data_IF_594350778271
#
_entry.id   IF_594350778271
#
_cell.length_a   1.000
_cell.length_b   1.000
_cell.length_c   1.000
_cell.angle_alpha   90.00
_cell.angle_beta   90.00
_cell.angle_gamma   90.00
#
_symmetry.space_group_name_H-M   'P 1'
#
loop_
_entity.id
_entity.type
_entity.pdbx_description
1 polymer ?
#
# COMPACT_ATOMS: atom_id res chain seq x y z
N UNK A 1 12.09 9.35 -5.63
CA UNK A 1 10.72 10.34 -4.83
C UNK A 1 11.79 11.85 -4.58
N UNK A 2 10.91 12.80 -4.61
CA UNK A 2 12.34 14.01 -4.69
C UNK A 2 10.72 14.87 -4.39
N UNK A 3 11.10 15.84 -2.85
CA UNK A 3 10.45 17.80 -3.20
C UNK A 3 10.73 18.24 -4.23
N UNK A 4 10.11 18.81 -4.64
CA UNK A 4 10.07 19.76 -6.45
C UNK A 4 9.60 21.12 -5.42
N UNK A 5 11.03 21.66 -5.07
CA UNK A 5 11.07 22.85 -4.63
C UNK A 5 10.89 24.30 -5.93
N UNK A 6 10.70 23.83 -6.52
CA UNK A 6 10.11 24.86 -7.94
C UNK A 6 8.74 24.80 -7.71
N UNK A 7 8.37 23.77 -7.56
CA UNK A 7 6.29 23.75 -7.12
C UNK A 7 6.11 24.40 -6.22
N UNK A 8 6.97 24.48 -5.31
CA UNK A 8 6.52 24.89 -3.64
C UNK A 8 6.68 26.60 -3.19
N UNK A 9 5.39 27.16 -4.13
CA UNK A 9 5.49 28.46 -4.09
C UNK A 9 4.37 29.36 -2.58
N UNK A 10 4.89 29.63 -1.65
CA UNK A 10 4.12 30.35 -0.52
C UNK A 10 3.14 31.48 -0.62
N UNK A 11 3.83 32.10 -2.35
CA UNK A 11 3.01 33.20 -2.25
C UNK A 11 1.50 32.85 -2.83
N UNK A 12 1.41 31.80 -3.71
CA UNK A 12 0.41 31.16 -4.22
C UNK A 12 -0.27 30.01 -3.25
N UNK A 13 -0.05 29.82 -2.67
CA UNK A 13 -0.58 28.40 -1.41
C UNK A 13 -0.97 28.93 -0.22
N UNK A 14 -1.88 28.54 0.21
CA UNK A 14 -2.57 28.51 1.78
C UNK A 14 -1.81 27.32 2.16
N UNK A 15 -0.83 26.51 2.45
CA UNK A 15 -0.27 25.62 3.20
C UNK A 15 -1.17 24.46 3.21
N UNK A 16 -2.29 24.23 1.95
CA UNK A 16 -3.12 22.77 1.66
C UNK A 16 -2.60 21.65 2.20
N UNK A 17 -1.21 21.39 2.02
CA UNK A 17 -1.04 20.30 2.38
C UNK A 17 -0.76 19.66 3.71
N UNK A 18 -0.61 20.83 4.88
CA UNK A 18 -1.02 20.74 6.27
C UNK A 18 -2.10 21.30 6.81
N UNK A 19 -2.46 22.02 6.37
CA UNK A 19 -4.18 22.78 6.40
C UNK A 19 -4.82 21.71 6.41
N UNK A 20 -4.86 21.16 5.18
CA UNK A 20 -5.63 19.47 5.42
C UNK A 20 -5.57 17.99 5.72
N UNK A 21 -4.10 18.35 6.58
CA UNK A 21 -3.69 16.93 7.19
C UNK A 21 -5.01 16.68 8.35
N UNK A 22 -5.65 15.37 8.14
CA UNK A 22 -6.64 15.06 9.33
C UNK A 22 -5.71 14.37 10.59
N UNK A 23 -4.54 14.46 10.53
CA UNK A 23 -3.50 14.51 11.71
C UNK A 23 -3.00 15.20 12.60
N UNK A 24 -2.57 16.57 11.43
CA UNK A 24 -2.31 17.88 12.53
C UNK A 24 -3.29 18.90 12.50
N UNK A 25 -3.26 19.83 13.46
CA UNK A 25 -4.20 20.72 13.70
C UNK A 25 -3.57 22.06 13.41
N UNK A 26 -3.01 22.56 11.86
CA UNK A 26 -2.67 23.88 11.60
C UNK A 26 -2.76 24.49 11.15
N UNK A 27 -3.08 26.26 11.23
CA UNK A 27 -3.42 26.89 10.42
C UNK A 27 -2.59 27.49 9.05
N UNK A 28 -2.77 28.19 8.39
CA UNK A 28 -2.18 28.57 7.15
C UNK A 28 -0.98 28.79 7.51
N UNK A 29 -0.38 29.66 8.61
CA UNK A 29 0.60 30.06 9.20
C UNK A 29 1.61 29.71 9.63
N UNK A 30 0.85 28.29 10.53
CA UNK A 30 1.96 27.15 10.83
C UNK A 30 2.66 26.33 9.66
N UNK A 31 1.10 26.20 8.96
CA UNK A 31 1.66 24.98 7.70
C UNK A 31 2.38 25.43 6.69
N UNK A 32 2.82 26.80 6.80
CA UNK A 32 3.92 27.51 5.98
C UNK A 32 5.07 27.15 6.71
N UNK A 33 4.88 28.05 7.78
CA UNK A 33 6.16 27.90 8.74
C UNK A 33 6.86 26.83 9.06
N UNK A 34 6.07 25.40 9.02
CA UNK A 34 6.40 23.81 9.10
C UNK A 34 7.29 23.73 7.79
N UNK A 35 6.76 24.05 6.96
CA UNK A 35 7.41 23.97 5.24
C UNK A 35 8.54 24.72 5.10
N UNK A 36 8.92 25.98 5.03
CA UNK A 36 10.08 26.38 4.82
C UNK A 36 10.87 26.35 6.24
N UNK A 37 10.76 25.28 7.67
CA UNK A 37 11.75 25.40 8.49
C UNK A 37 12.19 24.04 7.86
N UNK A 38 11.10 22.89 7.57
CA UNK A 38 12.09 21.78 6.69
C UNK A 38 12.93 21.85 5.58
N UNK A 39 12.57 23.25 4.70
CA UNK A 39 13.17 23.60 3.57
C UNK A 39 14.91 24.11 3.72
N UNK A 40 14.11 25.14 5.16
CA UNK A 40 15.63 25.32 5.82
C UNK A 40 16.61 24.42 6.25
N UNK A 41 16.14 23.23 6.39
CA UNK A 41 17.11 21.76 7.75
C UNK A 41 16.37 22.09 9.32
N UNK A 42 16.14 23.15 9.10
CA UNK A 42 15.41 23.57 10.58
C UNK A 42 14.15 22.47 11.46
N UNK A 43 14.27 22.45 12.79
CA UNK A 43 13.85 21.27 13.45
C UNK A 43 12.38 21.65 13.14
N UNK A 44 11.14 20.83 13.15
CA UNK A 44 9.88 21.31 13.18
C UNK A 44 9.09 19.95 14.23
N UNK A 45 8.13 20.56 14.90
CA UNK A 45 7.25 18.87 15.58
C UNK A 45 6.63 18.48 14.41
N UNK A 46 6.04 18.69 13.29
CA UNK A 46 5.44 18.09 12.21
C UNK A 46 6.60 16.61 11.98
N UNK A 47 7.51 16.52 12.32
CA UNK A 47 8.82 15.01 11.55
C UNK A 47 7.95 14.29 13.05
N UNK A 48 7.61 14.95 14.18
CA UNK A 48 7.01 13.54 15.45
C UNK A 48 5.73 13.34 14.80
N UNK A 49 5.26 14.57 14.48
CA UNK A 49 3.85 14.35 14.55
C UNK A 49 3.31 13.49 12.96
N UNK A 50 3.52 13.48 12.16
CA UNK A 50 3.56 12.84 10.67
C UNK A 50 3.47 11.94 10.99
N UNK A 51 2.41 10.98 10.10
CA UNK A 51 2.52 9.34 10.41
C UNK A 51 2.52 8.93 9.23
N UNK A 52 3.38 9.36 8.80
CA UNK A 52 3.89 8.93 7.26
C UNK A 52 2.96 8.39 6.02
N UNK A 53 1.85 8.69 5.84
CA UNK A 53 0.83 8.65 5.38
C UNK A 53 0.66 9.11 3.22
N UNK A 54 1.97 10.03 3.49
CA UNK A 54 1.36 10.86 2.38
C UNK A 54 0.39 11.85 1.53
N UNK A 55 -0.26 12.13 2.34
CA UNK A 55 -1.72 12.79 1.90
C UNK A 55 -1.75 13.91 1.98
N UNK A 56 -0.56 14.76 1.94
CA UNK A 56 -0.02 15.89 2.03
C UNK A 56 0.23 16.17 0.10
N UNK A 57 0.55 14.98 -0.45
CA UNK A 57 0.80 15.03 -1.65
C UNK A 57 -0.29 14.90 -2.87
N UNK A 58 -0.95 14.67 -1.98
CA UNK A 58 -2.56 15.01 -2.99
C UNK A 58 -3.03 16.03 -1.98
N UNK A 59 -2.76 16.78 -1.46
CA UNK A 59 -3.52 17.94 -1.13
C UNK A 59 -2.61 19.05 -1.51
N UNK A 60 -1.76 18.77 -1.93
CA UNK A 60 -0.73 20.10 -2.47
C UNK A 60 -1.39 20.30 -4.06
N UNK A 61 -1.36 21.22 -4.34
CA UNK A 61 -2.05 21.77 -5.41
C UNK A 61 -1.05 21.89 -6.76
N UNK A 62 -0.50 22.47 -6.25
CA UNK A 62 1.04 22.51 -7.25
C UNK A 62 1.74 21.18 -7.43
N UNK A 63 1.61 19.98 -6.85
CA UNK A 63 2.62 18.96 -6.90
C UNK A 63 4.04 18.97 -6.52
N UNK A 64 4.46 19.49 -5.22
CA UNK A 64 5.63 19.87 -4.96
C UNK A 64 5.80 17.96 -3.98
N UNK A 65 5.16 17.71 -4.05
CA UNK A 65 5.44 15.87 -2.75
C UNK A 65 6.06 16.47 -2.09
N UNK A 66 4.82 17.40 -0.58
CA UNK A 66 5.84 18.01 0.53
C UNK A 66 5.65 16.43 1.65
N UNK A 67 5.81 15.20 1.86
CA UNK A 67 5.73 14.28 1.93
C UNK A 67 7.18 14.00 2.22
N UNK A 68 7.56 13.60 0.61
CA UNK A 68 8.81 13.07 0.50
C UNK A 68 10.14 14.24 0.76
N UNK A 69 9.68 15.79 1.28
CA UNK A 69 10.35 16.67 2.38
C UNK A 69 10.56 16.07 3.76
N UNK A 70 9.23 15.59 4.28
CA UNK A 70 8.74 15.17 5.57
C UNK A 70 9.67 14.08 6.05
N UNK A 71 9.73 13.17 5.16
CA UNK A 71 10.20 11.69 4.85
C UNK A 71 12.02 11.95 5.07
N UNK A 72 12.65 12.73 4.06
CA UNK A 72 13.84 13.26 4.15
C UNK A 72 14.61 13.83 5.26
N UNK A 73 13.64 14.66 6.07
CA UNK A 73 14.37 15.13 7.16
C UNK A 73 13.99 13.87 8.43
N UNK A 74 13.01 13.64 8.58
CA UNK A 74 13.26 12.52 8.87
C UNK A 74 14.14 11.52 9.52
N UNK A 75 14.38 11.13 7.83
CA UNK A 75 15.62 10.23 7.75
C UNK A 75 17.24 10.73 8.83
N UNK A 76 17.16 12.23 8.07
CA UNK A 76 18.20 12.98 8.73
C UNK A 76 18.41 12.99 9.88
N UNK A 77 16.84 13.03 10.92
CA UNK A 77 17.14 13.61 12.38
C UNK A 77 17.05 12.53 13.19
N UNK A 78 16.52 10.99 12.27
CA UNK A 78 16.58 9.76 13.15
C UNK A 78 14.91 9.96 14.38
N UNK A 79 14.43 10.55 14.00
CA UNK A 79 13.09 11.42 14.68
C UNK A 79 12.09 10.15 15.25
N UNK A 80 11.72 9.49 13.75
CA UNK A 80 10.81 8.28 13.82
C UNK A 80 11.37 6.97 14.94
N UNK A 81 12.89 6.98 15.28
CA UNK A 81 13.38 5.85 15.91
C UNK A 81 12.76 4.18 15.63
N UNK A 82 13.68 3.66 15.04
CA UNK A 82 13.68 2.42 14.76
C UNK A 82 13.71 1.53 15.58
N UNK A 83 12.54 0.78 16.05
CA UNK A 83 12.52 -0.49 17.10
C UNK A 83 13.63 -1.49 16.50
N UNK A 84 14.25 -1.75 17.71
CA UNK A 84 16.17 -2.60 17.68
C UNK A 84 15.73 -4.02 16.51
N UNK A 85 14.04 -4.12 16.75
CA UNK A 85 13.42 -5.56 15.93
C UNK A 85 13.09 -5.22 14.89
N UNK A 86 12.50 -4.03 14.70
CA UNK A 86 12.29 -3.88 13.31
C UNK A 86 13.21 -3.33 12.67
N UNK A 87 14.81 -3.78 12.61
CA UNK A 87 15.60 -3.41 11.82
C UNK A 87 15.97 -4.71 10.81
N UNK A 88 15.15 -4.05 9.41
CA UNK A 88 15.66 -4.72 8.56
C UNK A 88 17.03 -4.89 8.23
N UNK A 89 17.38 -5.61 8.07
CA UNK A 89 18.69 -6.03 7.41
C UNK A 89 19.33 -5.50 6.28
N UNK A 90 20.55 -4.94 5.73
CA UNK A 90 21.17 -4.39 4.72
C UNK A 90 21.61 -5.84 3.84
N UNK A 91 21.50 -7.10 4.27
CA UNK A 91 21.36 -8.04 3.40
C UNK A 91 19.90 -8.64 2.74
N UNK A 92 18.54 -8.22 3.22
CA UNK A 92 17.99 -8.61 2.48
C UNK A 92 18.17 -8.89 1.22
N UNK A 93 17.89 -7.96 0.32
CA UNK A 93 18.49 -8.45 -1.26
C UNK A 93 19.33 -9.23 -1.81
N UNK A 94 20.14 -9.71 -0.63
CA UNK A 94 21.58 -10.59 -0.91
C UNK A 94 20.70 -12.45 -0.16
N UNK A 95 19.72 -12.36 0.71
CA UNK A 95 19.50 -13.52 0.58
C UNK A 95 18.41 -14.17 -0.45
N UNK A 96 18.84 -15.55 -0.25
CA UNK A 96 17.87 -16.68 -0.76
C UNK A 96 16.70 -16.50 -1.58
N UNK A 97 16.41 -16.40 -2.44
CA UNK A 97 14.75 -15.48 -2.99
C UNK A 97 14.41 -17.50 -2.63
N UNK A 98 12.82 -17.14 -1.91
CA UNK A 98 12.02 -18.45 -2.23
C UNK A 98 11.13 -18.15 -2.91
N UNK A 99 10.28 -19.64 -3.59
CA UNK A 99 9.76 -19.84 -3.90
C UNK A 99 8.66 -20.31 -2.91
N UNK A 100 7.47 -19.57 -3.01
CA UNK A 100 6.59 -20.44 -1.88
C UNK A 100 5.57 -21.41 -2.30
N UNK A 101 5.69 -21.54 -3.87
CA UNK A 101 4.45 -22.38 -4.25
C UNK A 101 5.11 -22.39 -5.96
N UNK A 102 5.45 -23.20 -6.54
CA UNK A 102 5.56 -23.65 -7.80
C UNK A 102 4.27 -23.89 -8.87
N UNK A 103 3.83 -22.93 -9.52
CA UNK A 103 2.70 -23.17 -10.30
C UNK A 103 2.90 -24.20 -11.56
N UNK A 104 2.09 -23.99 -12.50
CA UNK A 104 2.51 -25.02 -13.98
C UNK A 104 3.51 -23.99 -14.67
N UNK A 105 4.33 -24.74 -15.61
CA UNK A 105 5.42 -24.05 -16.61
C UNK A 105 4.62 -23.18 -17.35
N UNK A 106 4.83 -21.74 -17.46
CA UNK A 106 4.19 -20.77 -18.24
C UNK A 106 3.44 -20.18 -17.55
N UNK A 107 2.82 -20.48 -16.46
CA UNK A 107 1.67 -20.09 -15.49
C UNK A 107 2.29 -18.64 -15.21
N UNK A 108 1.27 -17.45 -14.34
CA UNK A 108 1.91 -16.37 -14.08
C UNK A 108 3.08 -16.27 -12.68
N UNK A 109 3.64 -15.59 -12.96
CA UNK A 109 4.67 -15.16 -11.89
C UNK A 109 4.38 -14.00 -10.93
N UNK A 110 4.05 -14.25 -9.55
CA UNK A 110 3.66 -13.33 -8.63
C UNK A 110 4.56 -13.28 -7.00
N UNK A 111 4.96 -12.29 -7.22
CA UNK A 111 5.39 -11.45 -6.10
C UNK A 111 4.76 -11.36 -5.14
N UNK A 112 5.17 -12.18 -4.13
CA UNK A 112 4.68 -11.53 -2.61
C UNK A 112 5.55 -10.66 -1.83
N UNK A 113 6.40 -10.21 -2.18
CA UNK A 113 7.73 -9.33 -1.80
C UNK A 113 8.19 -9.89 -1.06
N UNK A 114 9.17 -9.24 -0.28
CA UNK A 114 10.10 -8.99 0.22
C UNK A 114 9.68 -9.30 2.11
N UNK A 115 8.35 -8.72 2.33
CA UNK A 115 7.55 -8.97 3.54
C UNK A 115 6.85 -9.72 4.26
N UNK A 116 6.40 -10.87 2.81
CA UNK A 116 5.86 -12.52 2.95
C UNK A 116 6.32 -12.75 4.02
N UNK A 117 7.33 -12.93 4.44
CA UNK A 117 7.55 -13.54 6.33
C UNK A 117 7.07 -12.72 7.05
N UNK A 118 6.19 -11.60 7.41
CA UNK A 118 6.17 -10.85 8.37
C UNK A 118 4.66 -10.52 8.51
N UNK A 119 3.84 -10.55 7.22
CA UNK A 119 2.90 -10.91 6.25
C UNK A 119 2.20 -12.39 5.70
N UNK A 120 1.68 -13.25 5.71
CA UNK A 120 1.38 -14.39 5.68
C UNK A 120 0.29 -13.96 4.29
N UNK A 121 0.62 -13.40 3.11
CA UNK A 121 0.32 -13.34 2.07
C UNK A 121 0.10 -14.33 0.61
N UNK A 122 0.68 -15.77 1.53
CA UNK A 122 0.39 -17.27 0.81
C UNK A 122 -0.56 -17.52 0.82
N UNK A 123 -1.57 -17.25 2.03
CA UNK A 123 -2.47 -17.61 1.97
C UNK A 123 -3.76 -16.61 1.55
N UNK A 124 -3.47 -15.94 0.98
CA UNK A 124 -4.43 -14.94 0.59
C UNK A 124 -4.31 -15.52 -1.19
N UNK A 125 -3.36 -16.03 -1.76
CA UNK A 125 -2.75 -16.53 -3.25
C UNK A 125 -3.46 -17.78 -3.41
N UNK A 126 -4.35 -18.15 -2.79
CA UNK A 126 -4.94 -19.95 -3.06
C UNK A 126 -6.42 -19.51 -3.85
N UNK A 127 -7.02 -20.57 -4.56
CA UNK A 127 -7.83 -20.92 -4.93
C UNK A 127 -7.87 -21.17 -6.67
N UNK A 128 -8.54 -20.59 -7.53
CA UNK A 128 -9.25 -20.87 -8.66
C UNK A 128 -7.77 -19.75 -9.35
N UNK A 129 -8.13 -18.52 -8.93
CA UNK A 129 -7.27 -17.81 -9.90
C UNK A 129 -5.79 -17.49 -9.64
N UNK A 130 -5.12 -18.08 -8.94
CA UNK A 130 -3.74 -18.54 -8.63
C UNK A 130 -3.45 -19.71 -8.31
N UNK A 131 -4.28 -20.99 -9.31
CA UNK A 131 -4.49 -22.15 -9.43
C UNK A 131 -2.70 -22.83 -9.75
N UNK A 132 -2.46 -21.98 -11.07
CA UNK A 132 -1.23 -21.99 -12.27
C UNK A 132 -0.23 -21.20 -11.52
N UNK A 133 -0.46 -20.50 -10.67
CA UNK A 133 0.59 -19.30 -10.35
C UNK A 133 1.87 -20.01 -9.50
N UNK A 134 2.67 -19.38 -10.03
CA UNK A 134 4.42 -19.56 -9.54
C UNK A 134 4.43 -18.28 -8.58
N UNK A 135 4.09 -18.68 -7.07
CA UNK A 135 4.53 -17.56 -6.12
C UNK A 135 5.94 -17.51 -5.51
N UNK A 136 6.22 -15.69 -5.72
CA UNK A 136 7.98 -15.77 -5.46
C UNK A 136 8.09 -14.75 -3.82
N UNK A 137 8.84 -15.23 -2.90
CA UNK A 137 8.75 -13.70 -1.95
C UNK A 137 10.20 -13.88 -1.49
N UNK A 138 10.16 -13.21 -0.35
CA UNK A 138 11.41 -13.30 0.66
C UNK A 138 12.43 -11.85 0.10
N UNK A 139 13.09 -11.79 1.19
CA UNK A 139 14.45 -10.30 0.97
C UNK A 139 14.69 -9.89 -0.37
N UNK A 140 15.27 -10.87 -1.01
CA UNK A 140 15.38 -10.73 -2.38
C UNK A 140 14.57 -9.74 -3.32
N UNK A 141 13.48 -9.77 -2.74
CA UNK A 141 12.39 -9.18 -3.80
C UNK A 141 11.36 -7.80 -2.59
N UNK A 142 12.64 -7.10 -1.75
CA UNK A 142 12.21 -6.42 -0.96
C UNK A 142 12.60 -4.39 -1.31
N UNK A 143 11.25 -4.56 -2.21
CA UNK A 143 11.49 -2.91 -2.38
C UNK A 143 12.03 -1.77 -1.45
N UNK A 144 12.34 -1.73 -0.24
CA UNK A 144 12.30 -1.02 0.83
C UNK A 144 11.08 0.44 1.36
N UNK A 145 10.11 0.03 0.31
CA UNK A 145 9.18 0.87 0.26
C UNK A 145 8.71 1.11 1.65
N UNK A 146 8.43 -0.04 2.71
CA UNK A 146 8.01 -0.01 3.99
C UNK A 146 8.78 0.66 5.05
N UNK A 147 10.52 0.58 4.63
CA UNK A 147 11.10 1.78 5.28
C UNK A 147 10.89 2.89 5.51
N UNK A 148 10.43 3.24 4.20
CA UNK A 148 9.95 4.90 4.44
C UNK A 148 9.38 5.44 5.79
N UNK A 149 8.33 4.29 5.93
CA UNK A 149 7.61 4.98 7.08
C UNK A 149 8.32 4.75 8.44
N UNK A 150 9.56 3.87 8.53
CA UNK A 150 10.17 3.73 9.90
C UNK A 150 11.53 5.00 9.73
N UNK A 151 11.43 6.01 9.24
CA UNK A 151 11.99 6.96 9.01
C UNK A 151 13.32 6.84 8.36
N UNK A 152 13.39 5.98 7.35
CA UNK A 152 14.19 5.45 6.14
C UNK A 152 14.50 5.88 4.63
N UNK A 153 13.27 6.86 4.07
CA UNK A 153 13.02 7.36 2.97
C UNK A 153 13.79 7.12 2.02
N UNK A 154 15.16 6.64 2.08
CA UNK A 154 16.15 6.64 1.03
C UNK A 154 16.44 4.99 0.63
N UNK A 155 15.43 4.59 1.41
CA UNK A 155 16.01 3.19 0.84
C UNK A 155 15.35 2.58 -0.58
N UNK A 156 13.72 2.50 -0.92
CA UNK A 156 13.49 2.30 -2.14
C UNK A 156 14.84 2.47 -3.21
N UNK A 157 15.30 3.75 -2.90
CA UNK A 157 16.11 4.51 -4.07
C UNK A 157 17.48 3.49 -3.98
N UNK A 158 17.79 3.24 -2.98
CA UNK A 158 19.02 2.75 -2.53
C UNK A 158 19.02 1.08 -3.22
N UNK A 159 17.26 0.27 -3.02
CA UNK A 159 17.23 -1.07 -3.36
C UNK A 159 16.64 -1.21 -4.70
N UNK A 160 16.66 -0.17 -5.36
CA UNK A 160 15.35 -0.33 -6.62
C UNK A 160 16.51 -0.89 -7.85
N UNK A 161 17.75 -0.61 -7.88
CA UNK A 161 18.88 -1.63 -8.87
C UNK A 161 18.62 -3.31 -8.73
N UNK A 162 18.72 -3.54 -7.73
CA UNK A 162 19.10 -5.14 -6.88
C UNK A 162 17.38 -5.67 -7.31
N UNK A 163 16.53 -5.01 -6.67
CA UNK A 163 15.07 -5.34 -6.74
C UNK A 163 14.65 -5.63 -8.13
N UNK A 164 14.97 -4.78 -8.91
CA UNK A 164 14.61 -4.95 -10.43
C UNK A 164 15.77 -6.01 -10.82
N UNK A 165 16.54 -6.04 -10.64
CA UNK A 165 17.76 -7.27 -10.95
C UNK A 165 17.11 -8.39 -10.66
N UNK A 166 17.08 -8.60 -8.98
CA UNK A 166 15.96 -10.05 -8.89
C UNK A 166 15.24 -10.43 -9.27
N UNK A 167 13.89 -9.80 -9.23
CA UNK A 167 12.63 -9.93 -10.26
C UNK A 167 13.15 -10.39 -11.78
N UNK A 168 13.91 -9.77 -12.40
CA UNK A 168 14.54 -10.01 -13.53
C UNK A 168 14.59 -11.27 -14.10
N UNK A 169 15.80 -11.51 -13.27
CA UNK A 169 16.64 -12.96 -13.06
C UNK A 169 15.79 -13.92 -13.14
N UNK A 170 14.30 -13.86 -11.94
CA UNK A 170 13.68 -14.71 -11.52
C UNK A 170 12.65 -15.10 -12.66
N UNK A 171 12.11 -13.74 -13.47
CA UNK A 171 11.21 -13.98 -14.36
C UNK A 171 11.91 -14.71 -15.87
N UNK A 172 13.41 -14.71 -16.18
CA UNK A 172 14.03 -15.49 -17.06
C UNK A 172 13.81 -16.74 -16.69
N UNK A 173 14.36 -17.04 -15.54
CA UNK A 173 14.51 -18.37 -14.56
C UNK A 173 13.02 -19.22 -15.01
N UNK A 174 12.25 -18.36 -14.82
CA UNK A 174 10.69 -19.12 -15.09
C UNK A 174 9.91 -19.02 -16.70
N UNK A 175 10.84 -18.55 -16.96
CA UNK A 175 10.28 -18.17 -19.02
C UNK A 175 9.38 -16.95 -18.96
N UNK A 176 9.12 -15.83 -18.24
CA UNK A 176 7.91 -15.19 -18.21
C UNK A 176 8.19 -13.70 -18.07
N UNK A 177 7.89 -12.82 -19.33
CA UNK A 177 7.89 -11.67 -19.49
C UNK A 177 7.13 -10.33 -18.34
N UNK A 178 6.24 -11.31 -17.52
CA UNK A 178 4.97 -10.14 -16.59
C UNK A 178 5.42 -10.62 -15.42
N UNK A 179 5.46 -10.10 -14.39
CA UNK A 179 4.99 -10.19 -12.83
C UNK A 179 4.11 -9.41 -12.24
N UNK A 180 3.28 -10.01 -11.46
CA UNK A 180 2.58 -9.82 -10.81
C UNK A 180 2.45 -9.51 -9.37
N UNK A 181 2.41 -8.25 -8.92
CA UNK A 181 2.47 -7.66 -7.53
C UNK A 181 2.03 -7.19 -6.73
N UNK A 182 1.54 -8.32 -5.61
CA UNK A 182 0.13 -8.54 -4.40
C UNK A 182 0.34 -7.25 -3.50
N UNK A 183 1.38 -6.53 -3.36
CA UNK A 183 1.64 -5.33 -2.76
C UNK A 183 2.59 -3.73 -3.27
N UNK A 184 1.32 -3.16 -3.34
CA UNK A 184 1.10 -1.87 -4.01
C UNK A 184 2.39 -0.98 -4.07
N UNK A 185 2.86 -0.91 -2.98
CA UNK A 185 4.26 -0.49 -2.92
C UNK A 185 5.37 -1.08 -3.58
N UNK A 186 5.34 -2.19 -3.78
CA UNK A 186 6.60 -3.17 -4.77
C UNK A 186 6.33 -2.84 -6.21
N UNK A 187 4.79 -2.61 -7.03
CA UNK A 187 4.62 -2.25 -8.38
C UNK A 187 4.70 -0.67 -8.23
N UNK A 188 4.96 0.12 -7.31
CA UNK A 188 4.87 1.50 -7.39
C UNK A 188 6.12 1.98 -7.92
N UNK A 189 7.43 0.75 -6.97
CA UNK A 189 8.77 0.96 -7.06
C UNK A 189 9.32 0.66 -8.51
N UNK A 190 8.74 -0.37 -8.78
CA UNK A 190 8.82 -1.10 -9.93
C UNK A 190 8.36 -0.22 -11.53
N UNK A 191 7.00 0.58 -10.96
CA UNK A 191 6.61 1.36 -12.27
C UNK A 191 7.28 3.14 -12.02
N UNK A 192 6.83 3.30 -11.22
CA UNK A 192 6.83 5.32 -11.11
C UNK A 192 7.99 5.51 -10.22
N UNK A 193 8.79 4.58 -9.11
CA UNK A 193 10.12 5.32 -8.66
C UNK A 193 11.27 5.00 -9.81
N UNK A 194 10.85 3.45 -10.32
CA UNK A 194 12.03 3.07 -11.21
C UNK A 194 12.22 4.07 -12.28
N UNK A 195 11.11 4.20 -13.16
CA UNK A 195 10.94 5.02 -13.95
C UNK A 195 11.21 7.03 -14.09
N UNK A 196 11.14 7.26 -13.07
CA UNK A 196 11.56 8.80 -12.10
C UNK A 196 13.28 8.92 -11.86
N UNK A 197 13.75 7.32 -11.71
CA UNK A 197 15.18 7.32 -11.61
C UNK A 197 15.76 6.47 -13.22
N UNK A 198 15.61 6.51 -13.57
CA UNK A 198 15.78 5.98 -15.16
C UNK A 198 16.14 4.61 -15.20
N UNK A 199 15.73 3.76 -14.28
CA UNK A 199 15.97 2.34 -14.15
C UNK A 199 14.91 1.77 -15.10
N UNK A 200 15.48 1.10 -16.09
CA UNK A 200 14.63 0.09 -17.08
C UNK A 200 14.30 -0.93 -16.19
N UNK A 201 12.98 -1.55 -16.48
CA UNK A 201 12.40 -3.15 -16.11
C UNK A 201 12.27 -3.54 -17.17
N UNK A 202 12.96 -4.96 -16.80
CA UNK A 202 12.69 -5.55 -18.43
C UNK A 202 11.59 -6.80 -18.44
N UNK A 203 10.66 -6.22 -17.76
CA UNK A 203 9.36 -7.50 -17.74
C UNK A 203 8.08 -6.42 -17.30
N UNK A 204 7.31 -6.87 -17.57
CA UNK A 204 5.62 -6.05 -17.66
C UNK A 204 5.40 -6.54 -16.00
N UNK A 205 5.24 -5.10 -15.04
CA UNK A 205 4.95 -5.00 -13.73
C UNK A 205 3.19 -5.14 -13.93
N UNK A 206 2.56 -5.78 -13.52
CA UNK A 206 1.24 -6.25 -13.55
C UNK A 206 0.61 -6.00 -12.29
N UNK A 207 -0.33 -5.21 -11.39
CA UNK A 207 -0.55 -5.01 -10.43
C UNK A 207 -2.07 -5.86 -10.15
N UNK A 208 -2.18 -6.04 -8.61
CA UNK A 208 -2.98 -7.86 -8.58
C UNK A 208 -4.15 -7.55 -8.79
N UNK A 209 -4.51 -6.09 -8.73
CA UNK A 209 -6.11 -5.94 -9.20
C UNK A 209 -6.40 -6.28 -10.89
N UNK A 210 -5.43 -5.52 -11.85
CA UNK A 210 -5.52 -6.02 -13.29
C UNK A 210 -5.35 -7.34 -13.08
N UNK A 211 -4.48 -8.16 -12.48
CA UNK A 211 -4.78 -9.89 -12.74
C UNK A 211 -5.85 -10.11 -12.51
N UNK A 212 -6.53 -9.67 -11.32
CA UNK A 212 -7.82 -10.44 -10.87
C UNK A 212 -8.89 -10.24 -11.90
N UNK A 213 -9.02 -8.64 -12.11
CA UNK A 213 -9.97 -8.01 -13.29
C UNK A 213 -9.92 -9.02 -14.47
N UNK A 214 -8.57 -9.40 -14.78
CA UNK A 214 -8.53 -9.68 -16.02
C UNK A 214 -8.66 -11.31 -16.45
N UNK A 215 -8.37 -12.33 -15.37
CA UNK A 215 -8.68 -13.39 -15.13
C UNK A 215 -10.58 -13.41 -14.56
N UNK A 216 -11.19 -12.98 -14.34
CA UNK A 216 -12.86 -12.88 -14.03
C UNK A 216 -13.46 -12.43 -15.42
N UNK A 217 -12.40 -11.38 -16.11
CA UNK A 217 -13.31 -11.34 -17.53
C UNK A 217 -13.13 -12.75 -18.62
N UNK A 218 -12.06 -12.99 -18.31
CA UNK A 218 -11.32 -14.33 -19.02
C UNK A 218 -12.14 -15.77 -18.65
N UNK A 219 -13.07 -15.43 -17.81
CA UNK A 219 -13.39 -16.44 -16.90
C UNK A 219 -14.73 -16.18 -16.48
N UNK A 220 -15.80 -15.35 -16.90
CA UNK A 220 -17.03 -15.48 -16.34
C UNK A 220 -17.98 -16.53 -15.94
N UNK A 221 -18.01 -17.59 -16.23
CA UNK A 221 -19.01 -18.66 -16.30
C UNK A 221 -18.05 -19.22 -14.80
N UNK A 222 -17.39 -19.03 -14.22
CA UNK A 222 -16.39 -19.07 -12.72
C UNK A 222 -16.76 -18.06 -11.58
N UNK A 223 -18.07 -16.95 -11.87
CA UNK A 223 -18.64 -16.76 -10.96
C UNK A 223 -19.61 -17.10 -10.74
N UNK A 224 -20.25 -17.94 -9.81
CA UNK A 224 -21.03 -19.08 -9.29
C UNK A 224 -22.01 -18.67 -8.29
N UNK A 225 -21.13 -17.19 -7.62
CA UNK A 225 -21.93 -16.66 -6.61
C UNK A 225 -21.98 -15.39 -6.09
N UNK A 226 -22.66 -14.63 -7.33
CA UNK A 226 -22.48 -12.62 -6.88
C UNK A 226 -23.04 -12.35 -5.71
N UNK A 227 -21.98 -12.01 -5.24
CA UNK A 227 -22.19 -11.14 -3.88
C UNK A 227 -23.15 -10.52 -2.99
N UNK A 228 -23.76 -9.66 -3.71
CA UNK A 228 -25.02 -8.65 -3.26
C UNK A 228 -24.93 -8.34 -1.85
N UNK A 229 -23.36 -7.42 -1.76
CA UNK A 229 -23.02 -6.42 -0.51
C UNK A 229 -22.28 -5.15 -0.67
N UNK A 230 -22.71 -4.38 0.51
CA UNK A 230 -22.28 -3.45 0.42
C UNK A 230 -20.50 -2.93 0.92
N UNK A 231 -19.51 -2.41 0.53
CA UNK A 231 -18.08 -2.35 0.82
C UNK A 231 -17.58 -1.39 0.73
N UNK A 232 -17.13 -1.27 1.89
CA UNK A 232 -16.27 0.14 2.07
C UNK A 232 -14.56 -0.06 1.40
N UNK A 233 -13.71 0.99 0.89
CA UNK A 233 -12.21 0.09 0.28
C UNK A 233 -11.30 1.05 1.60
N UNK A 234 -10.46 0.12 2.11
CA UNK A 234 -9.02 0.94 2.68
C UNK A 234 -8.13 0.96 1.22
N UNK A 235 -8.03 1.99 0.80
CA UNK A 235 -7.13 2.44 -0.01
C UNK A 235 -5.66 2.35 0.44
N UNK A 236 -4.91 2.01 0.13
CA UNK A 236 -3.49 2.19 0.18
C UNK A 236 -2.66 4.12 0.10
N UNK A 237 -1.92 3.81 1.16
CA UNK A 237 -0.57 4.79 0.66
C UNK A 237 0.02 5.30 -0.04
N UNK A 238 0.29 3.69 -1.20
CA UNK A 238 1.19 4.08 -2.21
C UNK A 238 0.83 4.92 -3.64
N UNK A 239 -0.49 5.18 -3.19
CA UNK A 239 -0.89 5.17 -4.81
C UNK A 239 -1.40 6.69 -4.70
N UNK A 240 -0.30 7.52 -3.55
CA UNK A 240 -0.70 8.60 -3.32
C UNK A 240 1.16 9.34 -3.94
N UNK A 241 1.80 8.30 -4.24
CA UNK A 241 3.25 8.67 -4.55
C UNK A 241 2.84 8.72 -6.44
N UNK A 242 2.05 7.60 -6.82
CA UNK A 242 2.03 8.21 -8.74
C UNK A 242 1.85 9.11 -8.75
N UNK A 243 2.09 10.06 -10.00
CA UNK A 243 1.94 11.35 -10.58
C UNK A 243 0.47 11.49 -10.46
N UNK A 244 -0.17 12.40 -10.08
CA UNK A 244 -1.33 12.87 -10.66
C UNK A 244 -1.67 12.53 -12.06
N UNK A 245 -2.93 12.23 -11.98
CA UNK A 245 -3.55 11.60 -13.49
C UNK A 245 -2.79 10.13 -14.23
N UNK A 246 -1.78 9.31 -12.93
CA UNK A 246 -1.07 7.85 -13.21
C UNK A 246 -2.00 7.05 -12.90
N UNK A 247 -1.74 5.65 -12.56
CA UNK A 247 -2.14 4.72 -12.09
C UNK A 247 -3.15 4.53 -11.39
N UNK A 248 -3.27 6.01 -10.42
CA UNK A 248 -4.54 6.07 -9.51
C UNK A 248 -5.57 5.38 -9.83
N UNK A 249 -5.92 6.16 -11.19
CA UNK A 249 -6.64 6.59 -11.92
C UNK A 249 -7.62 4.60 -12.22
N UNK A 250 -6.58 4.29 -13.15
CA UNK A 250 -6.48 2.94 -13.45
C UNK A 250 -7.10 2.15 -12.05
N UNK A 251 -6.78 2.19 -11.13
CA UNK A 251 -6.78 1.60 -9.65
C UNK A 251 -8.34 1.15 -10.00
N UNK A 252 -9.03 2.45 -9.58
CA UNK A 252 -10.46 2.87 -9.13
C UNK A 252 -11.23 2.19 -10.24
N UNK A 253 -10.74 2.30 -11.78
CA UNK A 253 -11.00 1.70 -12.70
C UNK A 253 -10.95 -0.45 -12.49
N UNK A 254 -10.07 -0.61 -12.46
CA UNK A 254 -10.28 -1.77 -11.74
C UNK A 254 -11.27 -2.26 -10.80
N UNK A 255 -10.90 -1.70 -10.02
CA UNK A 255 -11.77 -2.30 -9.40
C UNK A 255 -13.67 -2.14 -9.08
N UNK A 256 -13.36 -0.89 -9.85
CA UNK A 256 -15.08 -0.72 -10.28
C UNK A 256 -15.11 -1.97 -11.06
N UNK A 257 -14.78 -2.42 -11.84
CA UNK A 257 -14.89 -3.46 -13.24
C UNK A 257 -15.11 -4.98 -12.45
N UNK A 258 -14.10 -5.08 -11.19
CA UNK A 258 -14.30 -6.88 -10.60
C UNK A 258 -15.82 -6.23 -9.48
N UNK A 259 -15.68 -5.13 -9.20
CA UNK A 259 -16.94 -4.95 -8.24
C UNK A 259 -18.36 -5.40 -9.20
N UNK A 260 -18.72 -4.90 -10.11
CA UNK A 260 -19.56 -4.90 -11.41
C UNK A 260 -19.33 -6.47 -11.91
N UNK A 261 -18.48 -7.18 -11.89
CA UNK A 261 -18.43 -8.33 -12.39
C UNK A 261 -18.56 -10.02 -11.01
N UNK A 262 -18.57 -9.12 -9.77
CA UNK A 262 -19.08 -10.37 -8.77
C UNK A 262 -20.28 -9.56 -7.98
N UNK A 263 -21.11 -8.59 -8.39
CA UNK A 263 -21.76 -8.07 -7.92
C UNK A 263 -21.64 -7.63 -6.30
N UNK A 264 -20.49 -6.60 -6.49
CA UNK A 264 -20.69 -5.54 -5.06
C UNK A 264 -21.03 -4.58 -5.19
N UNK A 265 -21.60 -3.30 -4.54
CA UNK A 265 -21.71 -2.47 -4.40
C UNK A 265 -20.80 -1.45 -3.22
N UNK A 266 -20.23 -0.79 -3.80
CA UNK A 266 -19.54 0.67 -3.34
C UNK A 266 -19.90 1.21 -2.50
N UNK A 267 -19.52 1.87 -1.33
CA UNK A 267 -20.16 2.64 -0.32
C UNK A 267 -19.29 3.95 -0.22
N UNK A 268 -18.56 4.06 -1.18
CA UNK A 268 -17.39 5.31 -1.18
C UNK A 268 -17.90 6.28 -1.72
N UNK A 269 -19.38 6.92 -2.24
CA UNK A 269 -19.43 8.10 -2.47
C UNK A 269 -20.39 8.74 -0.98
N UNK A 270 -20.48 7.38 -0.24
CA UNK A 270 -21.32 8.15 1.26
C UNK A 270 -20.45 8.15 2.08
N UNK A 271 -19.36 8.40 2.19
CA UNK A 271 -18.07 8.03 2.95
C UNK A 271 -17.30 9.48 3.68
N UNK A 272 -17.42 10.23 4.37
CA UNK A 272 -16.38 11.70 4.72
C UNK A 272 -14.92 11.35 4.02
N UNK A 273 -14.10 10.16 4.30
CA UNK A 273 -13.01 10.04 4.31
C UNK A 273 -12.64 9.18 2.81
N UNK A 274 -12.80 9.51 1.75
CA UNK A 274 -12.95 8.92 0.40
C UNK A 274 -11.70 9.70 -0.43
N UNK A 275 -11.18 8.64 -1.37
CA UNK A 275 -10.78 9.59 -2.27
C UNK A 275 -9.36 10.14 -2.01
N UNK A 276 -9.06 11.40 -2.14
CA UNK A 276 -7.85 12.08 -1.25
C UNK A 276 -7.96 12.39 -0.25
N UNK A 277 -9.22 12.39 0.49
CA UNK A 277 -9.02 12.44 2.01
C UNK A 277 -9.14 11.34 3.07
N UNK A 278 -9.03 10.34 2.02
CA UNK A 278 -9.32 9.01 2.63
C UNK A 278 -7.81 9.10 3.72
N UNK A 279 -8.42 8.21 4.76
CA UNK A 279 -7.62 7.79 6.37
C UNK A 279 -6.52 7.09 5.87
N UNK A 280 -5.17 6.99 6.61
CA UNK A 280 -4.53 5.71 6.71
C UNK A 280 -4.64 4.88 7.36
N UNK A 281 -4.23 3.67 7.44
CA UNK A 281 -4.27 2.34 8.44
C UNK A 281 -3.60 2.57 9.08
N UNK A 282 -2.66 3.60 9.67
CA UNK A 282 -1.94 4.06 10.94
C UNK A 282 -0.61 2.95 10.88
N UNK A 283 -0.23 2.29 9.89
CA UNK A 283 0.76 1.14 9.89
C UNK A 283 1.79 1.66 9.92
N UNK A 284 2.68 2.93 9.87
CA UNK A 284 3.73 3.63 10.28
C UNK A 284 4.00 4.06 11.63
N UNK A 285 2.92 4.22 11.99
CA UNK A 285 2.93 4.36 13.64
C UNK A 285 2.30 2.95 14.62
N UNK A 286 2.00 2.16 13.89
CA UNK A 286 1.69 1.52 15.27
C UNK A 286 2.76 0.78 15.74
N UNK A 287 3.80 0.43 15.57
CA UNK A 287 4.55 -0.25 16.68
C UNK A 287 5.14 0.73 17.66
N UNK A 288 5.28 2.47 17.26
CA UNK A 288 5.60 3.30 17.68
C UNK A 288 4.85 4.46 18.55
N UNK A 289 3.58 4.20 18.18
CA UNK A 289 2.50 5.43 18.65
C UNK A 289 1.49 4.30 18.71
N UNK A 290 1.06 3.20 19.49
CA UNK A 290 0.13 2.06 19.04
C UNK A 290 -1.42 2.94 19.28
N UNK A 291 -1.91 3.46 20.51
CA UNK A 291 -2.97 3.93 20.33
C UNK A 291 -3.65 4.89 19.70
N UNK A 292 -2.68 5.91 19.04
CA UNK A 292 -2.62 6.56 18.26
C UNK A 292 -3.22 5.94 16.85
N UNK A 293 -2.10 5.10 16.15
CA UNK A 293 -2.80 4.32 15.33
C UNK A 293 -4.29 3.55 15.31
N UNK A 294 -4.26 2.66 16.53
CA UNK A 294 -5.53 2.54 16.85
C UNK A 294 -6.45 3.35 16.55
N UNK A 295 -6.97 5.09 17.07
CA UNK A 295 -7.70 5.51 17.21
C UNK A 295 -7.92 6.03 15.77
N UNK A 296 -6.65 5.90 14.57
CA UNK A 296 -7.19 6.78 13.21
C UNK A 296 -7.70 5.24 12.57
N UNK A 297 -7.64 4.49 13.27
CA UNK A 297 -8.13 2.84 12.48
C UNK A 297 -9.59 3.11 12.73
N UNK A 298 -9.91 3.19 14.21
CA UNK A 298 -11.70 3.47 14.47
C UNK A 298 -12.28 4.68 13.79
N UNK A 299 -11.68 5.89 13.80
CA UNK A 299 -12.30 6.65 12.96
C UNK A 299 -12.82 6.45 11.49
N UNK A 300 -11.69 5.45 10.89
CA UNK A 300 -11.89 5.19 9.45
C UNK A 300 -13.08 4.24 9.10
N UNK A 301 -12.90 3.09 10.17
CA UNK A 301 -13.73 2.19 10.63
C UNK A 301 -15.32 2.58 10.72
N UNK A 302 -15.45 3.60 11.65
CA UNK A 302 -16.84 4.11 11.88
C UNK A 302 -16.95 4.83 10.57
N UNK A 303 -16.53 5.44 9.75
CA UNK A 303 -16.88 5.96 9.09
C UNK A 303 -17.21 5.35 7.27
N UNK A 304 -16.69 4.10 7.45
CA UNK A 304 -17.03 2.75 6.67
C UNK A 304 -18.81 2.27 7.20
N UNK A 305 -18.44 2.18 8.44
CA UNK A 305 -19.72 1.57 9.07
C UNK A 305 -21.11 2.79 8.77
N UNK A 306 -20.87 4.07 9.64
CA UNK A 306 -22.07 5.21 9.12
C UNK A 306 -22.14 5.03 7.68
N UNK A 307 -21.32 4.98 6.72
CA UNK A 307 -21.55 4.45 4.81
C UNK A 307 -22.47 3.78 5.00
N UNK A 308 -22.71 2.75 5.53
CA UNK A 308 -23.40 1.47 5.70
C UNK A 308 -22.85 0.49 4.54
N UNK A 309 -21.26 0.40 5.20
CA UNK A 309 -20.62 -0.97 4.74
C UNK A 309 -21.38 -1.70 5.40
N UNK A 310 -20.96 -3.52 4.87
CA UNK A 310 -20.55 -4.58 5.73
C UNK A 310 -19.69 -5.15 6.26
N UNK A 311 -18.81 -4.60 4.97
CA UNK A 311 -17.05 -5.20 4.61
C UNK A 311 -16.12 -4.01 4.79
N UNK A 312 -15.07 -4.30 5.16
CA UNK A 312 -14.01 -3.11 5.11
C UNK A 312 -12.97 -4.36 3.92
N UNK A 313 -13.01 -3.50 2.93
CA UNK A 313 -11.91 -4.15 1.51
C UNK A 313 -10.89 -4.05 1.84
N UNK A 314 -9.48 -4.57 1.84
CA UNK A 314 -8.26 -4.10 1.59
C UNK A 314 -7.42 -4.84 0.63
N UNK A 315 -6.87 -3.81 -0.35
CA UNK A 315 -5.98 -4.35 -1.13
C UNK A 315 -4.57 -4.54 -0.85
N UNK A 316 -4.15 -3.35 -0.25
CA UNK A 316 -2.77 -3.60 0.93
C UNK A 316 -3.22 -4.94 1.55
N UNK A 317 -1.79 -5.42 1.96
CA UNK A 317 -1.45 -6.33 2.68
C UNK A 317 -0.56 -6.22 4.18
N UNK A 318 -0.07 -5.43 4.00
CA UNK A 318 0.00 -4.56 5.46
C UNK A 318 -1.23 -3.96 6.27
N UNK A 319 -2.13 -2.87 5.22
CA UNK A 319 -2.88 -2.64 5.72
C UNK A 319 -3.59 -3.30 6.64
N UNK A 320 -4.34 -4.48 6.01
CA UNK A 320 -5.10 -5.49 6.49
C UNK A 320 -4.40 -6.41 7.70
N UNK A 321 -2.88 -6.16 8.32
CA UNK A 321 -2.76 -6.96 8.93
C UNK A 321 -2.78 -6.24 10.14
N UNK A 322 -2.61 -4.56 10.19
CA UNK A 322 -2.68 -4.08 11.20
C UNK A 322 -3.79 -3.56 11.64
N UNK A 323 -5.12 -3.64 10.74
CA UNK A 323 -6.36 -3.41 10.77
C UNK A 323 -7.37 -4.03 11.28
N UNK A 324 -6.86 -5.43 10.92
CA UNK A 324 -8.29 -6.66 11.05
C UNK A 324 -8.75 -6.43 12.60
N UNK A 325 -7.85 -6.07 13.63
CA UNK A 325 -8.08 -6.39 15.43
C UNK A 325 -9.16 -5.22 15.72
N UNK A 326 -8.92 -4.29 15.24
CA UNK A 326 -9.83 -2.94 15.29
C UNK A 326 -10.94 -3.55 14.36
N UNK A 327 -11.04 -4.16 13.06
CA UNK A 327 -12.27 -3.85 12.25
C UNK A 327 -13.47 -4.80 13.48
N UNK A 328 -13.15 -6.04 13.58
CA UNK A 328 -13.46 -7.09 14.12
C UNK A 328 -13.91 -6.74 15.77
N UNK A 329 -13.10 -5.84 16.16
CA UNK A 329 -13.84 -5.17 17.80
C UNK A 329 -15.39 -4.62 17.37
N UNK A 330 -14.85 -3.32 16.04
CA UNK A 330 -16.28 -2.46 15.99
C UNK A 330 -17.13 -2.91 15.12
N UNK A 331 -16.80 -4.47 14.79
CA UNK A 331 -18.14 -5.14 14.24
C UNK A 331 -18.10 -5.21 12.83
N UNK A 332 -17.13 -4.36 11.99
CA UNK A 332 -17.15 -4.35 10.55
C UNK A 332 -16.03 -5.39 10.07
N UNK A 333 -16.67 -6.43 9.05
CA UNK A 333 -16.15 -7.65 8.65
C UNK A 333 -14.61 -7.03 7.74
N UNK A 334 -13.44 -7.79 8.19
CA UNK A 334 -12.23 -7.04 7.26
C UNK A 334 -12.15 -8.05 6.02
N UNK A 335 -12.12 -8.03 4.73
CA UNK A 335 -11.50 -8.86 3.97
C UNK A 335 -10.74 -8.23 2.99
N UNK A 336 -9.76 -9.11 2.51
CA UNK A 336 -8.60 -9.09 1.20
C UNK A 336 -9.49 -9.21 0.06
N UNK A 337 -9.16 -8.35 -0.97
CA UNK A 337 -8.88 -8.45 -2.21
C UNK A 337 -9.42 -9.50 -3.10
N UNK A 338 -8.30 -11.11 -3.16
CA UNK A 338 -8.47 -12.00 -2.78
C UNK A 338 -9.48 -13.09 -2.35
N UNK A 339 -9.54 -12.54 -1.44
CA UNK A 339 -10.53 -13.53 -0.36
C UNK A 339 -12.07 -13.30 -0.80
N UNK A 340 -12.21 -11.63 -1.49
CA UNK A 340 -13.66 -11.51 -1.72
C UNK A 340 -14.03 -12.39 -3.23
N UNK A 341 -13.13 -12.24 -3.85
CA UNK A 341 -13.03 -12.99 -5.13
C UNK A 341 -13.23 -14.50 -4.82
N UNK A 342 -12.52 -15.14 -4.15
CA UNK A 342 -12.98 -16.22 -3.68
C UNK A 342 -14.47 -16.35 -3.70
N UNK A 343 -14.46 -15.35 -2.61
CA UNK A 343 -16.69 -15.83 -2.09
C UNK A 343 -17.36 -16.20 -3.29
N UNK A 344 -17.35 -14.85 -4.10
CA UNK A 344 -17.98 -15.16 -5.67
C UNK A 344 -17.57 -16.15 -6.31
N UNK A 345 -16.43 -16.74 -6.46
CA UNK A 345 -16.28 -18.40 -7.02
C UNK A 345 -17.14 -19.36 -6.25
N UNK A 346 -17.48 -19.05 -5.18
CA UNK A 346 -17.63 -20.17 -4.65
C UNK A 346 -17.27 -20.82 -3.43
N UNK A 347 -15.69 -20.65 -3.55
CA UNK A 347 -14.84 -20.78 -2.97
C UNK A 347 -14.68 -20.89 -1.18
N UNK A 348 -14.70 -21.92 -0.78
CA UNK A 348 -14.48 -21.93 0.57
C UNK A 348 -13.10 -20.73 1.31
N UNK A 349 -13.04 -19.88 2.31
CA UNK A 349 -12.33 -19.22 2.66
C UNK A 349 -11.34 -20.29 3.36
N UNK A 350 -10.38 -20.50 3.55
CA UNK A 350 -9.94 -20.82 4.36
C UNK A 350 -9.64 -20.75 5.88
N UNK A 351 -9.02 -21.49 6.93
CA UNK A 351 -9.32 -20.98 7.84
C UNK A 351 -8.97 -19.70 8.09
N UNK A 352 -9.82 -18.22 7.87
CA UNK A 352 -9.62 -17.13 8.22
C UNK A 352 -8.43 -16.62 8.97
N UNK A 353 -7.34 -16.69 8.48
CA UNK A 353 -6.25 -16.31 9.07
C UNK A 353 -6.20 -15.81 11.12
N UNK A 354 -6.49 -16.78 11.41
CA UNK A 354 -6.65 -16.93 12.98
C UNK A 354 -5.16 -16.47 13.46
N UNK A 355 -3.99 -16.86 12.32
CA UNK A 355 -2.63 -16.37 12.21
C UNK A 355 -2.56 -14.97 12.76
N UNK A 356 -2.47 -15.06 14.26
CA UNK A 356 -1.84 -13.47 14.44
C UNK A 356 -1.08 -13.31 13.69
N UNK A 357 -1.55 -12.34 12.72
CA UNK A 357 0.03 -11.89 11.72
C UNK A 357 0.76 -11.08 12.59
N UNK A 358 2.03 -11.47 12.72
CA UNK A 358 2.91 -11.63 13.67
C UNK A 358 3.71 -10.33 14.19
N UNK A 359 2.70 -9.74 14.45
CA UNK A 359 3.45 -8.32 15.55
C UNK A 359 2.86 -8.93 16.72
N UNK A 360 3.87 -9.51 17.42
CA UNK A 360 3.13 -9.74 19.42
C UNK A 360 3.18 -8.25 19.87
N UNK A 361 1.22 -8.38 19.52
CA UNK A 361 1.24 -6.91 20.27
C UNK A 361 1.85 -7.07 22.17
N UNK A 362 2.98 -6.55 23.03
CA UNK A 362 3.04 -6.84 23.91
C UNK A 362 1.70 -5.95 25.20
#
# INVERSE_FOLDING_TARGET
MAFDLSKCNFSRCKGECLVRCPYVSYDEDEAKRAVRALIAGEPHPILKDCITCAACNDFCPRGANPWDLIAERQEETGVLGIPADAKPSSDWLTKPATVIRRGKPGGPLISAGGIYEVVPQAEFLTGQVFSDATIIGGGPYACGFTETHLGRASRPVKFLPQFIENLARTAKEFGVDEIVFTHDACYNVATTLAMQQGVRVPFRPVHILEYIRNWLRDHPDRIVNPLDIRIAVQGGCTTRYAPKGGDREIWSDWLADIFDMIGVTSVEEKRVYTGVDRLCCGCGIFHTQHERAVDIQRKNIQDAADAGAEQLLFICPACISVMRATCRKMKLEPIYITQLVKRALGEELGPAGTAAFGYPVK
#
